data_IF_688477776215
#
_entry.id   IF_688477776215
#
_cell.length_a   1.000
_cell.length_b   1.000
_cell.length_c   1.000
_cell.angle_alpha   90.00
_cell.angle_beta   90.00
_cell.angle_gamma   90.00
#
_symmetry.space_group_name_H-M   'P 1'
#
loop_
_entity.id
_entity.type
_entity.pdbx_description
1 polymer ?
#
# COMPACT_ATOMS: atom_id res chain seq x y z
N UNK A 1 20.68 15.63 18.00
CA UNK A 1 22.34 14.60 18.98
C UNK A 1 21.52 13.21 18.49
N UNK A 2 22.87 12.66 18.46
CA UNK A 2 22.44 10.90 18.26
C UNK A 2 22.80 10.58 19.78
N UNK A 3 22.40 9.10 19.99
CA UNK A 3 22.27 8.77 21.09
C UNK A 3 22.63 7.26 20.38
N UNK A 4 23.21 6.11 20.88
CA UNK A 4 24.10 4.89 20.53
C UNK A 4 22.60 3.75 21.48
N UNK A 5 21.81 3.55 20.50
CA UNK A 5 21.17 2.06 21.41
C UNK A 5 21.69 0.71 20.55
N UNK A 6 21.92 -0.62 21.47
CA UNK A 6 22.33 -1.61 21.16
C UNK A 6 21.34 -2.29 21.86
N UNK A 7 21.19 -3.84 21.37
CA UNK A 7 20.45 -4.76 21.44
C UNK A 7 21.11 -5.83 21.50
N UNK A 8 21.12 -7.66 22.33
CA UNK A 8 20.93 -8.46 21.77
C UNK A 8 20.36 -9.24 20.87
N UNK A 9 21.32 -10.43 20.19
CA UNK A 9 20.75 -10.98 19.03
C UNK A 9 20.91 -12.21 20.18
N UNK A 10 20.45 -13.35 18.95
CA UNK A 10 20.56 -14.99 19.12
C UNK A 10 21.58 -15.08 17.64
N UNK A 11 22.19 -16.11 18.10
CA UNK A 11 23.54 -15.89 16.80
C UNK A 11 23.24 -16.65 15.33
N UNK A 12 21.97 -16.83 14.92
CA UNK A 12 21.21 -17.48 13.83
C UNK A 12 20.42 -16.01 13.53
N UNK A 13 20.01 -14.98 13.93
CA UNK A 13 19.47 -13.82 13.55
C UNK A 13 20.64 -13.05 13.47
N UNK A 14 22.15 -12.70 14.31
CA UNK A 14 22.88 -11.72 14.04
C UNK A 14 23.47 -12.75 12.72
N UNK A 15 23.99 -13.39 12.31
CA UNK A 15 24.41 -14.26 11.08
C UNK A 15 23.98 -13.90 10.07
N UNK A 16 22.36 -13.38 9.86
CA UNK A 16 21.32 -13.30 8.54
C UNK A 16 21.12 -12.30 8.49
N UNK A 17 21.35 -11.24 9.42
CA UNK A 17 20.66 -9.68 9.88
C UNK A 17 21.73 -9.20 8.63
N UNK A 18 23.02 -9.08 8.31
CA UNK A 18 23.43 -8.22 7.29
C UNK A 18 23.14 -8.14 5.58
N UNK A 19 22.60 -9.82 5.47
CA UNK A 19 21.87 -10.33 4.48
C UNK A 19 20.53 -9.78 4.49
N UNK A 20 19.67 -9.94 5.22
CA UNK A 20 18.68 -9.46 5.45
C UNK A 20 18.25 -7.65 5.11
N UNK A 21 19.30 -7.01 5.93
CA UNK A 21 19.74 -5.80 5.45
C UNK A 21 20.06 -5.60 3.96
N UNK A 22 21.09 -6.06 2.98
CA UNK A 22 21.08 -6.13 1.96
C UNK A 22 20.18 -6.37 0.85
N UNK A 23 19.35 -7.34 1.22
CA UNK A 23 18.12 -8.13 0.57
C UNK A 23 16.99 -6.71 0.41
N UNK A 24 16.52 -6.09 1.54
CA UNK A 24 16.16 -5.15 1.85
C UNK A 24 16.62 -3.69 1.22
N UNK A 25 17.29 -3.70 0.47
CA UNK A 25 17.73 -2.67 -0.28
C UNK A 25 18.81 -1.48 0.22
N UNK A 26 18.85 -1.66 1.76
CA UNK A 26 19.59 -0.44 2.25
C UNK A 26 21.35 -0.97 2.35
N UNK A 27 21.75 -0.13 2.45
CA UNK A 27 23.08 -0.11 2.73
C UNK A 27 23.73 0.31 4.31
N UNK A 28 23.20 1.32 4.98
CA UNK A 28 23.02 1.79 6.49
C UNK A 28 21.92 1.10 7.37
N UNK A 29 22.57 -0.10 8.38
CA UNK A 29 22.26 -0.90 9.61
C UNK A 29 21.24 0.33 10.58
N UNK A 30 21.57 1.66 10.44
CA UNK A 30 20.44 2.13 11.77
C UNK A 30 19.45 2.68 11.35
N UNK A 31 19.74 3.11 9.52
CA UNK A 31 18.84 3.30 8.84
C UNK A 31 17.60 2.26 8.60
N UNK A 32 17.91 1.44 8.25
CA UNK A 32 17.39 -0.21 8.25
C UNK A 32 16.24 -0.43 9.29
N UNK A 33 17.11 -0.30 10.46
CA UNK A 33 16.70 -0.40 11.84
C UNK A 33 15.45 0.46 12.22
N UNK A 34 15.52 1.74 12.07
CA UNK A 34 14.64 3.10 12.16
C UNK A 34 13.89 3.06 11.32
N UNK A 35 13.83 2.58 9.90
CA UNK A 35 12.62 2.85 9.39
C UNK A 35 12.13 1.39 9.47
N UNK A 36 12.15 0.17 9.56
CA UNK A 36 11.77 -1.24 10.06
C UNK A 36 10.89 -0.93 11.15
N UNK A 37 11.20 -0.29 12.62
CA UNK A 37 10.90 0.06 13.06
C UNK A 37 9.82 0.82 13.56
N UNK A 38 10.19 2.20 13.00
CA UNK A 38 8.78 3.11 12.22
C UNK A 38 7.66 2.10 11.82
N UNK A 39 7.67 1.75 10.65
CA UNK A 39 6.89 0.65 9.92
C UNK A 39 6.55 -0.38 10.79
N UNK A 40 6.96 -0.84 11.34
CA UNK A 40 6.18 -1.91 12.70
C UNK A 40 5.68 -1.24 13.32
N UNK A 41 5.66 -0.18 14.22
CA UNK A 41 4.87 0.66 14.68
C UNK A 41 3.66 0.79 13.77
N UNK A 42 3.79 1.67 12.43
CA UNK A 42 2.64 1.54 12.18
C UNK A 42 1.96 1.31 11.78
N UNK A 43 2.04 -0.01 11.26
CA UNK A 43 1.42 -1.43 10.51
C UNK A 43 0.66 -1.69 12.27
N UNK A 44 1.09 -1.86 13.53
CA UNK A 44 0.67 -2.40 14.64
C UNK A 44 -0.30 -1.09 15.25
N UNK A 45 0.08 0.20 14.96
CA UNK A 45 -1.03 1.30 15.37
C UNK A 45 -2.55 1.17 14.33
N UNK A 46 -2.05 0.73 13.02
CA UNK A 46 -3.22 1.08 12.14
C UNK A 46 -3.83 -0.17 11.40
N UNK A 47 -3.08 -1.50 11.96
CA UNK A 47 -3.75 -2.53 11.11
C UNK A 47 -3.25 -2.59 9.97
N UNK A 48 -3.65 -3.64 8.73
CA UNK A 48 -4.24 -4.01 8.06
C UNK A 48 -5.43 -3.63 7.15
N UNK A 49 -5.72 -3.08 6.03
CA UNK A 49 -7.27 -2.41 5.50
C UNK A 49 -8.03 -2.92 6.24
N UNK A 50 -7.63 -4.58 5.86
CA UNK A 50 -8.77 -5.61 6.62
C UNK A 50 -9.29 -5.41 8.04
N UNK A 51 -8.27 -4.84 8.60
CA UNK A 51 -8.15 -4.92 10.56
C UNK A 51 -8.45 -3.70 11.11
N UNK A 52 -8.42 -2.56 9.87
CA UNK A 52 -8.99 -0.99 10.45
C UNK A 52 -10.04 -0.51 10.96
N UNK A 53 -10.27 -0.26 11.99
CA UNK A 53 -11.96 0.40 12.23
C UNK A 53 -12.21 1.05 10.60
N UNK A 54 -13.36 1.03 10.60
CA UNK A 54 -14.54 1.73 9.12
C UNK A 54 -14.32 2.79 8.74
N UNK A 55 -14.84 3.79 10.01
CA UNK A 55 -14.67 4.90 10.30
C UNK A 55 -13.67 5.95 9.84
N UNK A 56 -12.39 5.08 10.20
CA UNK A 56 -11.09 5.89 10.31
C UNK A 56 -11.10 6.32 8.49
N UNK A 57 -10.41 7.51 8.14
CA UNK A 57 -10.59 8.27 6.90
C UNK A 57 -8.52 7.71 6.80
N UNK A 58 -8.39 7.16 5.62
CA UNK A 58 -7.36 6.72 5.41
C UNK A 58 -7.44 7.07 3.71
N UNK A 59 -6.19 7.24 3.12
CA UNK A 59 -5.56 7.86 2.03
C UNK A 59 -3.98 6.72 1.58
N UNK A 60 -4.50 6.64 0.10
CA UNK A 60 -3.91 5.80 -0.57
C UNK A 60 -2.96 5.51 -1.74
N UNK A 61 -2.85 4.25 -2.31
CA UNK A 61 -3.02 3.67 -3.63
C UNK A 61 -3.78 2.68 -4.08
N UNK A 62 -4.64 2.47 -4.66
CA UNK A 62 -5.21 1.68 -5.21
C UNK A 62 -4.54 1.40 -6.32
N UNK A 63 -3.92 -0.14 -6.96
CA UNK A 63 -3.66 -0.53 -7.75
C UNK A 63 -4.59 -2.28 -8.64
N UNK A 64 -5.17 -1.82 -9.65
CA UNK A 64 -5.78 -2.96 -10.19
C UNK A 64 -5.21 -3.21 -11.56
N UNK A 65 -4.86 -4.57 -11.30
CA UNK A 65 -4.87 -5.26 -12.67
C UNK A 65 -5.44 -6.23 -13.35
N UNK A 66 -5.96 -6.01 -14.86
CA UNK A 66 -6.94 -7.02 -15.07
C UNK A 66 -6.83 -6.55 -17.09
N UNK A 67 -7.87 -7.85 -17.43
CA UNK A 67 -7.37 -7.83 -18.64
C UNK A 67 -8.63 -6.68 -19.62
N UNK A 68 -7.78 -6.22 -20.93
CA UNK A 68 -8.47 -5.18 -21.32
C UNK A 68 -10.02 -5.52 -21.63
N UNK A 69 -11.03 -5.05 -21.11
CA UNK A 69 -12.33 -5.04 -21.59
C UNK A 69 -12.96 -3.76 -21.10
N UNK A 70 -13.92 -3.46 -22.42
CA UNK A 70 -14.68 -2.33 -22.06
C UNK A 70 -15.74 -2.36 -20.63
N UNK A 71 -16.11 -3.32 -20.33
CA UNK A 71 -16.69 -2.77 -19.39
C UNK A 71 -16.29 -3.15 -17.63
N UNK A 72 -14.48 -3.64 -17.58
CA UNK A 72 -13.82 -2.88 -16.78
C UNK A 72 -13.12 -1.02 -16.71
N UNK A 73 -13.32 -1.26 -18.09
CA UNK A 73 -12.56 0.46 -17.91
C UNK A 73 -14.16 0.97 -17.79
N UNK A 74 -14.87 1.09 -18.03
CA UNK A 74 -16.16 1.87 -17.54
C UNK A 74 -16.32 1.58 -16.18
N UNK A 75 -16.17 0.48 -15.01
CA UNK A 75 -16.03 0.54 -13.34
C UNK A 75 -15.45 1.22 -13.02
N UNK A 76 -14.27 1.36 -13.98
CA UNK A 76 -12.71 1.76 -13.18
C UNK A 76 -13.33 3.18 -13.12
N UNK A 77 -13.94 3.88 -14.48
CA UNK A 77 -14.22 5.34 -14.93
C UNK A 77 -15.66 6.01 -13.57
N UNK A 78 -16.21 4.67 -13.62
CA UNK A 78 -17.28 5.07 -12.68
C UNK A 78 -17.01 5.33 -11.08
N UNK A 79 -15.65 4.52 -10.69
CA UNK A 79 -15.28 4.77 -9.32
C UNK A 79 -14.94 6.07 -9.33
N UNK A 80 -14.41 7.00 -10.39
CA UNK A 80 -13.58 8.13 -10.34
C UNK A 80 -14.87 9.31 -9.57
N UNK A 81 -16.06 8.91 -10.15
CA UNK A 81 -17.71 9.74 -9.61
C UNK A 81 -18.01 9.43 -8.41
N UNK A 82 -17.44 8.40 -7.81
CA UNK A 82 -17.76 7.50 -6.54
C UNK A 82 -18.26 8.58 -5.35
N UNK A 83 -19.56 8.37 -4.81
CA UNK A 83 -19.39 9.48 -3.25
C UNK A 83 -18.81 8.57 -2.08
N UNK A 84 -18.75 7.38 -2.48
CA UNK A 84 -18.11 6.45 -1.22
C UNK A 84 -16.66 6.89 -1.20
N UNK A 85 -15.70 6.89 -2.14
CA UNK A 85 -14.32 7.24 -2.03
C UNK A 85 -13.85 8.46 -2.82
N UNK A 86 -12.96 9.53 -2.60
CA UNK A 86 -12.44 10.41 -3.16
C UNK A 86 -11.06 10.10 -4.09
N UNK A 87 -11.46 10.32 -5.61
CA UNK A 87 -10.47 10.04 -5.96
C UNK A 87 -9.42 11.22 -6.60
N UNK A 88 -7.89 11.01 -6.31
CA UNK A 88 -7.20 12.28 -6.50
C UNK A 88 -6.33 12.30 -7.76
N UNK A 89 -5.96 11.25 -8.09
CA UNK A 89 -5.10 11.08 -9.29
C UNK A 89 -5.54 9.57 -9.59
N UNK A 90 -5.47 9.59 -11.12
CA UNK A 90 -5.62 8.53 -12.13
C UNK A 90 -4.59 8.10 -13.14
N UNK A 91 -4.08 6.44 -13.08
CA UNK A 91 -3.70 6.80 -14.45
C UNK A 91 -3.69 5.41 -14.29
N UNK A 92 -3.57 5.41 -16.06
CA UNK A 92 -3.78 4.21 -16.87
C UNK A 92 -2.45 3.83 -17.62
N UNK A 93 -2.02 2.26 -17.67
CA UNK A 93 -1.20 2.01 -18.48
C UNK A 93 -1.26 0.01 -19.03
N UNK A 94 -0.67 0.07 -20.12
CA UNK A 94 -0.46 -1.48 -20.89
C UNK A 94 0.47 -1.93 -20.13
N UNK A 95 0.45 -3.23 -19.74
CA UNK A 95 1.85 -3.72 -19.36
C UNK A 95 2.33 -4.46 -20.92
N UNK A 96 3.52 -4.22 -21.65
CA UNK A 96 3.48 -5.01 -22.55
C UNK A 96 4.41 -6.42 -22.84
N UNK A 97 4.57 -6.86 -21.55
CA UNK A 97 5.80 -8.31 -21.39
C UNK A 97 4.37 -9.10 -20.57
N UNK A 98 3.39 -8.75 -19.72
CA UNK A 98 2.41 -9.64 -19.02
C UNK A 98 1.21 -9.57 -19.68
N UNK A 99 1.22 -8.39 -20.68
CA UNK A 99 0.04 -8.51 -21.46
C UNK A 99 -1.54 -7.72 -20.28
N UNK A 100 -1.08 -7.41 -19.16
CA UNK A 100 -2.10 -6.95 -18.62
C UNK A 100 -2.54 -5.51 -18.54
N UNK A 101 -3.65 -4.58 -18.45
CA UNK A 101 -3.81 -3.63 -18.05
C UNK A 101 -3.60 -3.19 -16.42
N UNK A 102 -3.10 -2.08 -16.13
CA UNK A 102 -2.60 -1.39 -14.76
C UNK A 102 -3.20 -0.06 -15.03
N UNK A 103 -4.26 -0.14 -13.74
CA UNK A 103 -5.17 1.19 -13.37
C UNK A 103 -4.45 2.27 -11.59
N UNK A 104 -3.86 2.95 -11.34
CA UNK A 104 -2.98 3.39 -10.48
C UNK A 104 -4.05 4.64 -10.03
N UNK A 105 -4.81 4.33 -9.25
CA UNK A 105 -5.75 5.35 -8.40
C UNK A 105 -5.30 5.74 -6.49
N UNK A 106 -5.03 7.31 -6.61
CA UNK A 106 -5.09 7.96 -5.52
C UNK A 106 -5.93 8.14 -5.03
N UNK A 107 -6.64 7.38 -3.93
CA UNK A 107 -7.85 7.45 -2.83
C UNK A 107 -7.68 8.14 -1.54
N UNK A 108 -9.19 8.57 -1.04
CA UNK A 108 -8.66 8.95 0.52
C UNK A 108 -10.68 8.49 0.57
N UNK A 109 -10.66 7.90 1.64
CA UNK A 109 -12.14 7.68 2.45
C UNK A 109 -11.81 6.96 3.66
N UNK A 110 -13.33 6.52 4.54
CA UNK A 110 -13.44 5.39 5.21
C UNK A 110 -12.92 4.55 4.40
N UNK A 111 -11.98 3.93 5.41
CA UNK A 111 -11.51 2.38 5.57
C UNK A 111 -12.55 1.35 4.93
N UNK A 112 -13.75 1.38 5.72
CA UNK A 112 -14.73 0.50 4.94
C UNK A 112 -15.38 0.68 3.95
N UNK A 113 -15.24 2.27 3.58
CA UNK A 113 -15.31 2.21 1.89
C UNK A 113 -14.78 1.64 0.47
N UNK A 114 -13.42 2.04 1.55
CA UNK A 114 -12.40 1.52 0.18
C UNK A 114 -11.90 -0.26 0.58
N UNK A 115 -12.39 -0.52 2.19
CA UNK A 115 -12.48 -2.13 1.94
C UNK A 115 -13.17 -2.76 1.04
N UNK A 116 -15.24 -2.16 1.27
CA UNK A 116 -15.97 -2.39 -0.02
C UNK A 116 -15.43 -2.09 -1.47
N UNK A 117 -15.09 -1.04 -1.86
CA UNK A 117 -14.60 -1.04 -3.27
C UNK A 117 -13.39 -2.19 -4.25
N UNK A 118 -12.23 -1.91 -3.01
CA UNK A 118 -11.89 -3.23 -3.35
C UNK A 118 -11.97 -4.28 -3.64
N UNK A 119 -13.20 -4.92 -2.20
CA UNK A 119 -13.39 -6.30 -2.95
C UNK A 119 -14.76 -6.26 -4.05
N UNK A 120 -15.37 -5.41 -4.70
CA UNK A 120 -16.11 -5.27 -5.10
C UNK A 120 -14.96 -5.22 -6.99
N UNK A 121 -14.00 -4.63 -6.67
CA UNK A 121 -13.14 -4.78 -7.95
C UNK A 121 -12.41 -6.06 -8.15
N UNK A 122 -12.09 -7.02 -7.08
CA UNK A 122 -11.46 -8.36 -6.90
C UNK A 122 -12.75 -9.16 -7.21
N UNK A 123 -13.78 -9.08 -7.54
CA UNK A 123 -14.79 -10.29 -7.29
C UNK A 123 -15.39 -9.74 -9.28
N UNK A 124 -14.82 -8.67 -9.51
CA UNK A 124 -15.07 -8.19 -11.22
C UNK A 124 -14.49 -9.25 -11.82
N UNK A 125 -15.07 -9.36 -12.63
CA UNK A 125 -14.57 -10.59 -14.06
C UNK A 125 -13.49 -9.63 -15.00
N UNK A 126 -12.31 -10.62 -15.25
CA UNK A 126 -11.31 -10.15 -15.52
C UNK A 126 -10.64 -9.48 -15.30
N UNK A 127 -10.83 -8.87 -14.03
CA UNK A 127 -9.69 -8.24 -12.66
C UNK A 127 -8.87 -9.48 -11.90
N UNK A 128 -7.41 -9.12 -12.52
CA UNK A 128 -6.65 -10.18 -12.27
C UNK A 128 -6.01 -10.23 -10.56
N UNK A 129 -5.48 -8.67 -10.53
CA UNK A 129 -5.39 -8.86 -9.13
C UNK A 129 -5.42 -7.00 -8.59
N UNK A 130 -6.39 -6.88 -7.89
CA UNK A 130 -6.26 -5.70 -6.79
C UNK A 130 -5.67 -5.09 -5.41
N UNK A 131 -4.89 -4.64 -5.29
CA UNK A 131 -4.34 -4.02 -3.98
C UNK A 131 -4.28 -2.66 -3.25
N UNK A 132 -4.14 -2.31 -2.25
CA UNK A 132 -4.36 -0.90 -1.77
C UNK A 132 -3.28 -0.82 -0.82
N UNK A 133 -2.64 -0.07 -0.76
CA UNK A 133 -1.52 0.64 -0.18
C UNK A 133 -1.66 1.85 0.48
N UNK A 134 -1.78 1.32 1.73
CA UNK A 134 -2.01 2.98 2.70
C UNK A 134 -0.92 3.75 3.03
N UNK A 135 -0.96 5.25 2.55
CA UNK A 135 -0.16 6.38 3.28
C UNK A 135 0.20 6.32 4.71
N UNK A 136 1.28 6.48 4.99
CA UNK A 136 1.52 6.47 6.42
C UNK A 136 1.32 8.28 6.90
N UNK A 137 0.62 8.01 8.28
CA UNK A 137 0.31 9.26 8.59
C UNK A 137 1.22 9.86 9.07
N UNK A 138 2.02 11.31 9.03
CA UNK A 138 2.75 11.83 9.43
C UNK A 138 1.82 12.99 10.41
N UNK A 139 2.72 13.61 11.67
CA UNK A 139 2.37 14.46 12.38
C UNK A 139 2.22 15.99 12.10
N UNK A 140 3.48 15.97 11.05
CA UNK A 140 4.29 16.97 10.59
C UNK A 140 4.28 16.81 8.92
N UNK A 141 3.38 17.80 7.86
CA UNK A 141 3.51 17.33 6.89
C UNK A 141 5.06 17.71 5.91
N UNK A 142 5.73 17.70 4.95
CA UNK A 142 6.54 17.57 4.64
C UNK A 142 6.46 18.71 3.23
N UNK A 143 5.18 19.38 3.12
CA UNK A 143 4.96 20.62 2.13
C UNK A 143 4.69 21.52 2.74
#
# INVERSE_FOLDING_TARGET
MSQIISFSADSDFARDFDSLIKKSGYSNRSRFIRDASLFFSEMQQRGDLEDMDGELVIEGHMVVYYQHDHDNSKRLLDLRHSDLIEVASYSHSSLKHSHACVDVLQVKGKAGNIRAVKERLQNTPNVDKTSFITAPMRQDGCC
#
